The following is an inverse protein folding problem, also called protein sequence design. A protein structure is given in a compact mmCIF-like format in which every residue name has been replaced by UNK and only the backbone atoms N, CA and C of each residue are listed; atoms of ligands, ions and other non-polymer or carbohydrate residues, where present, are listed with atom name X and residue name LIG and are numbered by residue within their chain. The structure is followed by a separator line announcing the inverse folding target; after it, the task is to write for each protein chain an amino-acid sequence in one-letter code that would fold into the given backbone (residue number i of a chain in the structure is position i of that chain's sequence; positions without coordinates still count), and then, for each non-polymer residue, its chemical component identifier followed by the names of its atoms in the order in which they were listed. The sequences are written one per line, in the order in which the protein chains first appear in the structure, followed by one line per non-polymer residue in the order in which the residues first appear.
data_IF_498417907144
#
_entry.id   IF_498417907144
#
_cell.length_a   1.000
_cell.length_b   1.000
_cell.length_c   1.000
_cell.angle_alpha   90.00
_cell.angle_beta   90.00
_cell.angle_gamma   90.00
#
_symmetry.space_group_name_H-M   'P 1'
#
loop_
_entity.id
_entity.type
_entity.pdbx_description
1 polymer ?
#
# COMPACT_ATOMS: atom_id res chain seq x y z
N UNK A 1 2.61 25.38 11.41
CA UNK A 1 2.88 24.19 12.77
C UNK A 1 2.17 23.28 12.03
N UNK A 2 0.88 23.74 12.44
CA UNK A 2 -0.65 22.59 11.97
C UNK A 2 -0.08 22.23 10.13
N UNK A 3 0.17 23.00 9.32
CA UNK A 3 0.30 22.38 7.93
C UNK A 3 1.60 21.26 7.74
N UNK A 4 2.77 21.94 8.15
CA UNK A 4 3.89 20.55 8.85
C UNK A 4 3.47 19.22 9.43
N UNK A 5 2.56 19.28 9.92
CA UNK A 5 2.09 17.86 10.90
C UNK A 5 1.40 17.17 10.09
N UNK A 6 0.00 18.28 9.42
CA UNK A 6 -0.24 17.28 8.38
C UNK A 6 0.40 16.73 7.14
N UNK A 7 1.55 17.37 6.58
CA UNK A 7 2.85 16.70 5.73
C UNK A 7 3.10 15.66 6.18
N UNK A 8 3.85 15.23 7.60
CA UNK A 8 4.49 14.26 8.56
C UNK A 8 3.23 13.18 8.16
N UNK A 9 2.19 13.21 8.42
CA UNK A 9 0.84 12.29 8.92
C UNK A 9 0.44 12.07 7.05
N UNK A 10 0.66 12.85 6.20
CA UNK A 10 0.02 11.76 5.01
C UNK A 10 1.31 11.47 4.29
N UNK A 11 2.49 12.20 4.65
CA UNK A 11 3.86 10.93 3.77
C UNK A 11 4.00 9.94 4.59
N UNK A 12 3.88 9.54 6.03
CA UNK A 12 3.96 8.32 6.37
C UNK A 12 2.54 7.41 6.09
N UNK A 13 1.49 7.76 5.94
CA UNK A 13 0.49 7.13 5.30
C UNK A 13 0.82 6.78 3.94
N UNK A 14 1.53 7.20 3.10
CA UNK A 14 2.11 7.09 1.85
C UNK A 14 3.44 5.76 1.42
N UNK A 15 4.10 5.75 2.83
CA UNK A 15 5.28 5.07 3.19
C UNK A 15 4.28 3.33 3.35
N UNK A 16 3.29 3.69 4.95
CA UNK A 16 3.00 2.62 4.95
C UNK A 16 2.08 1.90 4.27
N UNK A 17 1.28 2.76 2.89
CA UNK A 17 0.22 2.16 1.97
C UNK A 17 1.52 1.45 1.02
N UNK A 18 2.63 1.64 0.81
CA UNK A 18 3.49 1.40 -0.25
C UNK A 18 4.03 0.06 0.28
N UNK A 19 4.45 0.41 1.94
CA UNK A 19 5.07 -1.12 2.50
C UNK A 19 4.05 -2.03 2.76
N UNK A 20 2.97 -1.91 2.98
CA UNK A 20 1.42 -2.74 2.34
C UNK A 20 1.32 -3.50 1.15
N UNK A 21 1.51 -2.86 0.05
CA UNK A 21 1.31 -3.08 -1.09
C UNK A 21 2.24 -4.05 -1.64
N UNK A 22 3.79 -3.84 -1.16
CA UNK A 22 4.87 -4.04 -1.10
C UNK A 22 4.85 -6.09 -0.98
N UNK A 23 4.07 -5.99 0.51
CA UNK A 23 4.36 -7.35 1.46
C UNK A 23 3.39 -8.11 0.73
N UNK A 24 1.88 -7.43 0.07
CA UNK A 24 1.18 -8.08 -0.65
C UNK A 24 1.50 -8.79 -1.64
N UNK A 25 2.27 -7.80 -2.76
CA UNK A 25 2.88 -8.26 -3.63
C UNK A 25 3.62 -9.88 -3.63
N UNK A 26 4.62 -9.60 -2.22
CA UNK A 26 5.68 -10.43 -2.24
C UNK A 26 4.68 -12.01 -1.48
N UNK A 27 3.59 -11.86 -0.88
CA UNK A 27 2.46 -13.15 -0.12
C UNK A 27 1.84 -13.63 -1.87
N UNK A 28 1.09 -12.35 -2.61
CA UNK A 28 0.87 -13.18 -3.47
C UNK A 28 1.70 -13.72 -4.77
N UNK A 29 2.99 -13.31 -4.72
CA UNK A 29 4.14 -14.13 -5.84
C UNK A 29 4.38 -15.34 -5.26
N UNK A 30 4.62 -15.86 -4.01
CA UNK A 30 4.72 -16.63 -2.98
C UNK A 30 3.34 -17.97 -3.12
N UNK A 31 2.20 -17.25 -2.94
CA UNK A 31 1.03 -18.65 -3.13
C UNK A 31 1.00 -18.74 -4.23
N UNK A 32 0.87 -18.22 -5.58
CA UNK A 32 1.28 -18.64 -6.80
C UNK A 32 2.53 -18.97 -7.24
N UNK A 33 3.25 -19.40 -6.72
CA UNK A 33 4.90 -19.76 -7.27
C UNK A 33 4.80 -21.37 -7.31
N UNK A 34 5.12 -22.21 -7.82
CA UNK A 34 5.54 -23.29 -7.83
C UNK A 34 6.70 -23.85 -7.21
N UNK A 35 7.38 -24.12 -5.78
CA UNK A 35 6.16 -25.43 -5.26
C UNK A 35 5.43 -24.79 -3.46
N UNK A 36 5.62 -23.97 -3.91
CA UNK A 36 4.73 -23.12 -2.40
C UNK A 36 3.23 -22.74 -2.78
N UNK A 37 3.16 -22.40 -4.05
CA UNK A 37 1.13 -22.91 -4.34
C UNK A 37 0.43 -24.15 -3.82
N UNK A 38 1.45 -25.48 -3.91
CA UNK A 38 0.54 -26.25 -3.59
C UNK A 38 0.03 -26.57 -1.87
N UNK A 39 1.27 -26.40 -1.59
CA UNK A 39 0.97 -25.68 0.43
C UNK A 39 0.54 -24.62 0.52
N UNK A 40 -0.12 -24.06 -0.45
CA UNK A 40 -1.05 -22.66 0.00
C UNK A 40 -2.26 -22.78 -0.11
N UNK A 41 -2.43 -23.98 -1.40
CA UNK A 41 -3.77 -24.52 -1.71
C UNK A 41 -4.35 -25.63 -0.91
N UNK A 42 -3.24 -26.65 -0.10
CA UNK A 42 -3.62 -27.48 0.72
C UNK A 42 -4.24 -26.73 2.17
N UNK A 43 -3.51 -25.33 2.15
CA UNK A 43 -3.73 -24.26 3.80
C UNK A 43 -4.86 -23.80 3.37
N UNK A 44 -5.86 -23.66 1.83
CA UNK A 44 -6.72 -23.03 1.50
C UNK A 44 -5.85 -20.94 1.15
N UNK A 45 -4.95 -21.25 1.31
CA UNK A 45 -4.37 -19.74 1.48
C UNK A 45 -4.63 -18.97 0.28
N UNK A 46 -5.57 -17.81 0.23
CA UNK A 46 -6.05 -16.94 -1.34
C UNK A 46 -4.95 -16.02 -1.46
N UNK A 47 -4.59 -15.40 -2.82
CA UNK A 47 -4.65 -14.17 -3.10
C UNK A 47 -4.68 -12.79 -1.78
N UNK A 48 -4.03 -12.32 -1.75
CA UNK A 48 -4.38 -10.49 -1.20
C UNK A 48 -4.67 -9.85 -1.86
N UNK A 49 -6.06 -8.87 -1.28
CA UNK A 49 -6.17 -8.08 -2.04
C UNK A 49 -5.07 -6.34 -1.94
N UNK A 50 -4.41 -6.40 -3.35
CA UNK A 50 -3.33 -4.62 -2.44
C UNK A 50 -4.40 -3.40 -2.02
N UNK A 51 -3.76 -2.33 -1.26
CA UNK A 51 -4.18 -1.44 -1.73
C UNK A 51 -4.66 -0.69 -2.55
N UNK A 52 -5.53 0.07 -2.97
CA UNK A 52 -5.60 1.00 -4.20
C UNK A 52 -6.34 2.47 -3.66
N UNK A 53 -5.60 3.72 -3.66
CA UNK A 53 -5.76 4.74 -3.48
C UNK A 53 -6.86 5.47 -4.36
N UNK A 54 -7.80 5.65 -3.88
CA UNK A 54 -9.19 6.23 -3.92
C UNK A 54 -9.13 7.33 -5.17
N UNK A 55 -7.97 8.59 -4.74
CA UNK A 55 -7.35 9.70 -4.98
C UNK A 55 -6.35 9.20 -6.09
N UNK A 56 -6.95 10.05 -7.46
CA UNK A 56 -5.46 10.28 -7.92
C UNK A 56 -4.39 10.92 -7.38
N UNK A 57 -3.30 11.04 -7.18
CA UNK A 57 -2.06 11.83 -7.10
C UNK A 57 -1.98 11.60 -5.40
N UNK A 58 -2.78 10.75 -5.16
CA UNK A 58 -2.67 10.65 -3.06
C UNK A 58 -1.66 9.90 -2.88
N UNK A 59 -0.32 9.94 -3.59
CA UNK A 59 1.34 9.87 -3.47
C UNK A 59 1.83 11.47 -3.32
N UNK A 60 0.97 12.53 -3.39
CA UNK A 60 1.40 13.48 -3.69
C UNK A 60 0.50 14.85 -2.49
N UNK A 61 1.11 14.93 -1.38
CA UNK A 61 0.73 15.95 -0.45
C UNK A 61 0.15 17.03 -1.21
N UNK A 62 -1.00 17.76 -0.87
CA UNK A 62 -1.92 19.18 -1.69
C UNK A 62 -1.11 19.71 -1.07
N UNK A 63 -0.40 20.89 -1.89
CA UNK A 63 -0.11 22.07 -1.68
C UNK A 63 -0.64 22.98 -1.78
N UNK A 64 -1.38 23.94 -1.16
CA UNK A 64 -2.37 24.87 -0.96
C UNK A 64 -1.14 26.36 -1.08
N UNK A 65 -0.54 26.69 -1.93
CA UNK A 65 0.16 27.58 -2.53
C UNK A 65 -1.11 28.81 -2.93
N UNK A 66 -2.35 28.05 -3.19
CA UNK A 66 -3.10 29.38 -4.02
C UNK A 66 -4.40 29.92 -3.30
N UNK A 67 -4.52 29.35 -1.86
CA UNK A 67 -5.50 29.70 -1.27
C UNK A 67 -5.45 30.65 0.29
N UNK A 68 -4.82 31.81 0.05
CA UNK A 68 -4.08 32.98 1.00
C UNK A 68 -4.96 33.99 0.19
#
# INVERSE_FOLDING_TARGET
MLQSQLEGTENRIAVSIRDYNAAVQDYNTEVRTFPSMIGAQLRGADPLVPYKATTPNADVAPSLEGKL
#
